data_IF_798699024369
#
_entry.id   IF_798699024369
#
_cell.length_a   1.000
_cell.length_b   1.000
_cell.length_c   1.000
_cell.angle_alpha   90.00
_cell.angle_beta   90.00
_cell.angle_gamma   90.00
#
_symmetry.space_group_name_H-M   'P 1'
#
loop_
_entity.id
_entity.type
_entity.pdbx_description
1 polymer ?
#
# COMPACT_ATOMS: atom_id res chain seq x y z
N UNK A 1 -16.10 -0.07 -6.64
CA UNK A 1 -16.08 -1.52 -6.32
C UNK A 1 -17.57 -1.48 -5.95
N UNK A 2 -18.20 -3.21 -5.94
CA UNK A 2 -19.32 -3.28 -5.49
C UNK A 2 -19.41 -3.63 -3.95
N UNK A 3 -20.92 -2.67 -3.40
CA UNK A 3 -20.51 -2.95 -1.75
C UNK A 3 -20.11 -4.06 -0.96
N UNK A 4 -20.61 -5.49 -1.64
CA UNK A 4 -20.23 -6.51 -0.94
C UNK A 4 -19.01 -6.73 -1.50
N UNK A 5 -18.17 -5.90 -2.18
CA UNK A 5 -16.74 -6.22 -2.23
C UNK A 5 -15.71 -5.86 -0.95
N UNK A 6 -16.51 -4.95 -0.16
CA UNK A 6 -15.90 -4.25 0.67
C UNK A 6 -15.16 -5.26 1.79
N UNK A 7 -14.63 -5.59 2.90
CA UNK A 7 -14.24 -6.67 3.59
C UNK A 7 -15.47 -5.71 5.03
N UNK A 8 -16.20 -6.27 5.44
CA UNK A 8 -17.30 -6.06 6.29
C UNK A 8 -16.14 -5.62 8.13
N UNK A 9 -15.34 -6.63 7.92
CA UNK A 9 -14.80 -6.81 9.35
C UNK A 9 -13.95 -5.90 9.61
N UNK A 10 -13.13 -4.64 8.67
CA UNK A 10 -12.09 -4.32 8.28
C UNK A 10 -12.34 -2.48 8.24
N UNK A 11 -12.38 -1.71 9.01
CA UNK A 11 -13.10 -0.38 8.75
C UNK A 11 -11.71 0.33 7.62
N UNK A 12 -12.81 1.36 7.04
CA UNK A 12 -12.20 1.75 5.89
C UNK A 12 -11.61 3.22 7.13
N UNK A 13 -10.03 3.56 6.51
CA UNK A 13 -9.90 4.74 7.33
C UNK A 13 -8.87 5.61 7.02
N UNK A 14 -8.13 6.62 6.89
CA UNK A 14 -7.22 7.79 6.94
C UNK A 14 -6.13 7.01 7.51
N UNK A 15 -4.87 6.90 7.18
CA UNK A 15 -3.76 6.98 7.85
C UNK A 15 -2.42 7.78 7.33
N UNK A 16 -1.65 7.88 8.07
CA UNK A 16 -0.72 8.18 7.72
C UNK A 16 0.78 7.84 8.96
N UNK A 17 2.51 7.53 7.63
CA UNK A 17 3.46 7.00 8.29
C UNK A 17 4.35 8.20 7.78
N UNK A 18 3.69 9.39 7.04
CA UNK A 18 4.45 10.81 6.27
C UNK A 18 3.58 10.91 4.73
N UNK A 19 3.94 9.86 4.35
CA UNK A 19 2.32 10.22 3.38
C UNK A 19 1.07 9.37 3.95
N UNK A 20 -0.28 10.58 3.52
CA UNK A 20 -1.50 9.82 4.13
C UNK A 20 -2.33 9.41 3.09
N UNK A 21 -2.77 8.27 3.23
CA UNK A 21 -3.73 7.28 2.57
C UNK A 21 -5.12 6.97 2.83
N UNK A 22 -5.68 6.56 2.04
CA UNK A 22 -6.97 5.76 2.78
C UNK A 22 -7.07 4.25 1.97
N UNK A 23 -7.42 3.48 3.57
CA UNK A 23 -7.00 2.10 3.64
C UNK A 23 -8.45 1.73 3.22
N UNK A 24 -8.65 1.06 2.11
CA UNK A 24 -9.61 0.05 1.89
C UNK A 24 -9.99 -1.46 1.68
N UNK A 25 -10.47 -2.22 2.97
CA UNK A 25 -10.24 -3.22 2.65
C UNK A 25 -11.33 -3.82 1.96
N UNK A 26 -10.81 -5.19 1.15
CA UNK A 26 -11.03 -5.82 0.06
C UNK A 26 -11.40 -7.16 0.34
N UNK A 27 -12.23 -7.71 -0.43
CA UNK A 27 -12.87 -9.40 0.48
C UNK A 27 -11.84 -10.34 -0.26
N UNK A 28 -11.56 -9.90 -1.53
CA UNK A 28 -11.12 -10.86 -2.69
C UNK A 28 -9.64 -10.40 -3.33
N UNK A 29 -8.88 -11.11 -3.99
CA UNK A 29 -8.06 -11.36 -4.79
C UNK A 29 -8.68 -10.73 -6.20
N UNK A 30 -9.77 -11.09 -6.46
CA UNK A 30 -10.49 -11.19 -7.57
C UNK A 30 -11.28 -9.38 -7.97
N UNK A 31 -11.92 -9.17 -6.65
CA UNK A 31 -12.72 -8.25 -6.56
C UNK A 31 -11.55 -6.92 -6.53
N UNK A 32 -10.45 -7.02 -5.84
CA UNK A 32 -9.31 -6.11 -6.37
C UNK A 32 -8.65 -5.94 -7.84
N UNK A 33 -8.11 -6.83 -8.49
CA UNK A 33 -7.51 -6.55 -10.04
C UNK A 33 -8.97 -5.90 -10.88
N UNK A 34 -10.45 -6.15 -10.15
CA UNK A 34 -11.20 -5.33 -11.32
C UNK A 34 -11.48 -4.08 -10.90
N UNK A 35 -10.27 -3.66 -10.15
CA UNK A 35 -10.51 -2.23 -9.61
C UNK A 35 -10.15 -1.15 -10.40
N UNK A 36 -11.23 -0.44 -10.89
CA UNK A 36 -10.48 0.71 -11.88
C UNK A 36 -11.44 2.02 -11.23
N UNK A 37 -10.73 3.36 -11.75
CA UNK A 37 -11.20 4.51 -10.39
C UNK A 37 -12.14 5.07 -11.68
N UNK A 38 -13.29 5.73 -10.94
CA UNK A 38 -13.93 7.33 -11.17
C UNK A 38 -13.56 8.45 -10.75
N UNK A 39 -12.24 8.52 -11.30
CA UNK A 39 -11.93 9.96 -11.09
C UNK A 39 -12.92 10.99 -10.60
N UNK A 40 -13.58 11.34 -11.20
CA UNK A 40 -15.24 12.32 -10.73
C UNK A 40 -14.92 12.11 -9.85
N UNK A 41 -16.15 11.14 -9.29
CA UNK A 41 -15.90 10.35 -8.15
C UNK A 41 -14.64 10.26 -6.40
N UNK A 42 -13.79 9.94 -7.17
CA UNK A 42 -12.74 9.75 -6.34
C UNK A 42 -12.41 11.07 -5.30
N UNK A 43 -11.96 12.02 -6.75
CA UNK A 43 -11.48 13.41 -6.15
C UNK A 43 -11.96 13.53 -5.25
N UNK A 44 -13.53 13.92 -4.98
CA UNK A 44 -13.82 15.06 -3.58
C UNK A 44 -14.14 14.20 -2.74
N UNK A 45 -13.97 12.81 -2.79
CA UNK A 45 -13.78 11.60 -1.75
C UNK A 45 -12.36 11.85 -1.16
N UNK A 46 -11.29 11.89 -1.83
CA UNK A 46 -9.77 12.17 -1.37
C UNK A 46 -9.82 13.42 -0.66
N UNK A 47 -10.21 14.38 -0.70
CA UNK A 47 -10.49 15.60 -0.56
C UNK A 47 -10.87 15.84 0.89
N UNK A 48 -12.20 15.19 0.60
CA UNK A 48 -13.06 14.96 2.11
C UNK A 48 -12.06 14.36 3.22
N UNK A 49 -11.70 12.74 2.95
CA UNK A 49 -10.80 12.21 3.83
C UNK A 49 -9.07 12.68 3.90
N UNK A 50 -8.89 14.04 3.20
CA UNK A 50 -7.87 14.81 3.42
C UNK A 50 -6.24 13.44 3.34
N UNK A 51 -6.35 13.03 2.10
CA UNK A 51 -5.40 11.95 1.94
C UNK A 51 -5.45 12.17 0.49
N UNK A 52 -4.37 11.86 -0.51
CA UNK A 52 -3.36 11.76 -1.44
C UNK A 52 -3.22 10.84 -2.59
N UNK A 53 -3.68 9.62 -1.58
CA UNK A 53 -3.87 8.01 -1.94
C UNK A 53 -5.20 7.11 -1.29
N UNK A 54 -5.48 6.58 -2.26
CA UNK A 54 -6.34 5.53 -2.34
C UNK A 54 -5.57 4.05 -2.04
N UNK A 55 -5.45 3.34 -0.98
CA UNK A 55 -4.77 1.96 -1.37
C UNK A 55 -5.79 0.85 -0.64
N UNK A 56 -6.09 -0.09 -1.85
CA UNK A 56 -7.60 -1.00 -1.64
C UNK A 56 -6.47 -1.94 -1.22
N UNK A 57 -6.60 -2.96 -0.33
CA UNK A 57 -5.77 -4.15 0.20
C UNK A 57 -6.96 -5.39 0.45
N UNK A 58 -6.08 -6.79 0.11
CA UNK A 58 -6.70 -7.69 0.72
C UNK A 58 -5.87 -9.09 1.28
N UNK A 59 -6.27 -9.57 2.19
CA UNK A 59 -5.53 -10.73 2.61
C UNK A 59 -5.32 -12.20 2.00
N UNK A 60 -6.13 -11.88 0.59
CA UNK A 60 -5.76 -13.01 -0.72
C UNK A 60 -4.43 -12.33 -1.19
N UNK A 61 -3.32 -13.46 -2.01
CA UNK A 61 -2.58 -13.09 -2.61
C UNK A 61 -2.26 -14.13 -3.60
N UNK A 62 -1.52 -13.01 -4.49
CA UNK A 62 -0.92 -14.10 -6.06
C UNK A 62 0.40 -15.33 -4.96
N UNK A 63 1.26 -15.09 -4.35
CA UNK A 63 1.88 -15.90 -3.41
C UNK A 63 1.70 -16.04 -2.13
N UNK A 64 1.66 -17.67 -1.96
CA UNK A 64 1.06 -18.11 -0.83
C UNK A 64 1.76 -17.93 1.07
N UNK A 65 3.12 -17.32 0.27
CA UNK A 65 4.28 -16.45 1.36
C UNK A 65 4.05 -14.94 1.36
N UNK A 66 3.13 -14.48 0.67
CA UNK A 66 2.89 -13.49 1.09
C UNK A 66 1.75 -12.86 1.86
N UNK A 67 1.44 -11.57 2.41
CA UNK A 67 0.26 -11.71 3.58
C UNK A 67 -0.69 -11.07 3.49
N UNK A 68 -0.63 -9.69 2.42
CA UNK A 68 -1.24 -8.96 1.68
C UNK A 68 -1.38 -8.38 0.03
N UNK A 69 -2.32 -8.56 -0.39
CA UNK A 69 -1.95 -7.87 -1.80
C UNK A 69 -2.76 -6.44 -1.80
N UNK A 70 -1.80 -5.50 -2.51
CA UNK A 70 -2.16 -4.17 -2.57
C UNK A 70 -2.45 -3.27 -3.71
N UNK A 71 -2.92 -2.54 -3.98
CA UNK A 71 -2.70 -1.64 -5.13
C UNK A 71 -2.75 -0.05 -4.38
N UNK A 72 -2.05 0.78 -5.11
CA UNK A 72 -1.59 2.13 -4.66
C UNK A 72 -2.58 3.12 -5.94
N UNK A 73 -2.79 4.10 -5.24
CA UNK A 73 -3.30 5.12 -6.51
C UNK A 73 -3.30 6.49 -5.79
N UNK A 74 -2.53 7.03 -6.71
CA UNK A 74 -2.99 8.62 -6.45
C UNK A 74 -2.46 9.47 -7.20
N UNK A 75 -3.68 9.25 -8.59
CA UNK A 75 -4.01 10.13 -9.51
C UNK A 75 -3.89 11.69 -9.73
N UNK A 76 -4.13 12.42 -8.59
CA UNK A 76 -4.25 14.18 -8.55
C UNK A 76 -3.05 14.20 -8.41
N UNK A 77 -2.07 13.53 -7.65
CA UNK A 77 -0.33 14.06 -7.84
C UNK A 77 0.59 13.70 -9.18
N UNK A 78 -0.04 12.98 -9.68
CA UNK A 78 0.05 12.79 -11.54
C UNK A 78 0.82 11.05 -11.30
N UNK A 79 0.24 10.37 -10.40
CA UNK A 79 0.67 8.72 -10.23
C UNK A 79 -0.14 8.18 -10.24
N UNK A 80 -1.22 7.60 -11.58
CA UNK A 80 -2.11 6.87 -11.74
C UNK A 80 -2.28 5.92 -10.77
N UNK A 81 -1.12 4.86 -10.72
CA UNK A 81 -0.77 3.62 -9.81
C UNK A 81 0.83 3.37 -9.45
N UNK A 82 0.82 3.11 -8.72
CA UNK A 82 2.20 2.80 -8.20
C UNK A 82 2.96 1.61 -7.99
N UNK A 83 3.85 0.83 -8.11
CA UNK A 83 4.32 -0.51 -8.12
C UNK A 83 4.50 -0.68 -6.82
N UNK A 84 4.55 -0.23 -5.50
CA UNK A 84 5.31 -0.82 -4.17
C UNK A 84 5.31 0.77 -3.40
N UNK A 85 4.66 0.81 -2.70
CA UNK A 85 4.37 2.08 -1.84
C UNK A 85 4.84 2.14 -0.24
N UNK A 86 6.46 2.16 -0.28
CA UNK A 86 6.83 1.83 1.06
C UNK A 86 5.94 2.31 2.35
N UNK A 87 6.05 4.12 2.08
CA UNK A 87 5.61 4.91 2.96
C UNK A 87 3.99 4.10 3.65
N UNK A 88 3.15 3.88 2.46
CA UNK A 88 1.75 3.34 2.59
C UNK A 88 1.67 2.14 3.30
N UNK A 89 2.96 1.29 2.54
CA UNK A 89 2.84 0.07 3.21
C UNK A 89 3.01 -0.31 5.07
N UNK A 90 3.75 0.70 5.38
CA UNK A 90 4.14 0.88 6.87
C UNK A 90 2.88 1.11 7.35
N UNK A 91 2.07 1.93 6.99
CA UNK A 91 1.06 2.59 7.94
C UNK A 91 -0.35 1.36 7.83
N UNK A 92 -0.28 0.70 6.65
CA UNK A 92 -1.21 -0.90 6.29
C UNK A 92 -0.75 -1.78 7.46
N UNK A 93 0.40 -1.68 7.60
CA UNK A 93 1.04 -2.74 8.53
C UNK A 93 0.78 -2.58 10.37
N UNK A 94 0.90 -1.18 10.62
CA UNK A 94 0.43 -0.39 11.50
C UNK A 94 -1.15 -0.63 12.07
N UNK A 95 -1.64 -0.67 11.12
CA UNK A 95 -3.60 -0.97 11.00
C UNK A 95 -3.65 -2.12 11.23
N UNK A 96 -3.30 -3.01 10.82
CA UNK A 96 -3.56 -4.33 10.92
C UNK A 96 -2.86 -4.83 12.28
N UNK A 97 -1.81 -4.66 12.48
CA UNK A 97 -1.36 -4.56 13.99
C UNK A 97 -2.13 -4.28 15.18
N UNK A 98 -2.94 -2.95 15.03
CA UNK A 98 -3.95 -2.60 16.10
C UNK A 98 -5.01 -3.70 15.34
N UNK A 99 -5.65 -4.13 14.72
CA UNK A 99 -6.49 -5.55 14.84
C UNK A 99 -5.76 -6.43 15.31
N UNK A 100 -4.67 -6.95 15.46
CA UNK A 100 -4.02 -8.22 16.11
C UNK A 100 -2.67 -8.37 16.08
N UNK A 101 -2.01 -7.82 17.74
CA UNK A 101 -0.64 -7.93 17.60
C UNK A 101 -0.01 -8.83 17.98
N UNK A 102 0.27 -9.99 17.35
CA UNK A 102 0.46 -11.14 16.28
C UNK A 102 0.75 -11.12 15.06
N UNK A 103 0.46 -9.68 14.21
CA UNK A 103 0.87 -9.58 13.03
C UNK A 103 1.84 -8.38 12.81
N UNK A 104 3.01 -8.75 13.90
CA UNK A 104 4.53 -8.01 13.64
C UNK A 104 5.13 -7.72 12.41
N UNK A 105 5.13 -8.90 11.84
CA UNK A 105 5.66 -8.96 10.27
C UNK A 105 4.94 -9.83 9.08
N UNK A 106 4.79 -8.63 8.32
CA UNK A 106 3.73 -9.18 7.41
C UNK A 106 4.91 -8.30 5.71
N UNK A 107 4.09 -9.28 5.01
CA UNK A 107 4.60 -8.95 3.62
C UNK A 107 3.61 -8.36 2.85
N UNK A 108 3.73 -7.19 2.37
CA UNK A 108 2.42 -6.67 1.54
C UNK A 108 3.20 -6.68 0.10
N UNK A 109 2.51 -7.22 -0.80
CA UNK A 109 2.60 -7.70 -2.01
C UNK A 109 2.27 -6.37 -3.01
N UNK A 110 2.77 -6.00 -4.10
CA UNK A 110 1.89 -4.39 -4.69
C UNK A 110 2.26 -4.83 -6.27
N UNK A 111 1.92 -4.07 -7.37
CA UNK A 111 2.05 -3.55 -8.38
C UNK A 111 2.05 -4.86 -9.23
N UNK A 112 1.32 -5.81 -9.09
CA UNK A 112 1.16 -7.39 -9.92
C UNK A 112 0.13 -7.10 -11.03
N UNK A 113 -0.71 -6.29 -11.40
CA UNK A 113 -1.62 -5.67 -11.94
C UNK A 113 -1.20 -4.89 -12.63
N UNK A 114 -0.34 -4.01 -12.64
CA UNK A 114 1.39 -3.51 -13.74
C UNK A 114 2.19 -3.96 -13.80
N UNK A 115 2.36 -5.18 -14.26
CA UNK A 115 3.41 -6.65 -14.07
C UNK A 115 5.03 -5.79 -13.24
N UNK A 116 4.64 -5.20 -12.65
CA UNK A 116 6.26 -4.31 -11.79
C UNK A 116 6.01 -5.17 -10.42
N UNK A 117 6.08 -6.41 -10.20
CA UNK A 117 5.55 -6.69 -8.60
C UNK A 117 6.96 -6.35 -7.56
N UNK A 118 6.10 -5.93 -6.26
CA UNK A 118 7.38 -5.57 -5.19
C UNK A 118 6.46 -6.19 -4.14
N UNK A 119 7.34 -6.57 -3.28
CA UNK A 119 7.67 -7.21 -2.10
C UNK A 119 7.82 -6.51 -0.77
N UNK A 120 7.16 -5.64 0.02
CA UNK A 120 7.63 -4.97 0.93
C UNK A 120 7.57 -5.82 1.81
N UNK A 121 8.37 -5.92 2.64
CA UNK A 121 8.58 -5.93 4.36
C UNK A 121 8.20 -5.38 5.60
N UNK A 122 7.03 -5.30 6.40
CA UNK A 122 6.56 -4.22 7.30
C UNK A 122 6.80 -4.93 8.81
N UNK A 123 7.90 -5.03 9.57
CA UNK A 123 8.25 -4.72 10.77
C UNK A 123 7.57 -4.09 11.55
N UNK A 124 6.77 -4.36 13.05
CA UNK A 124 6.20 -3.85 14.28
C UNK A 124 6.89 -3.67 15.30
N UNK A 125 7.45 -2.94 15.98
CA UNK A 125 8.08 -3.71 17.41
C UNK A 125 9.56 -3.15 17.65
N UNK A 126 10.35 -3.30 16.23
CA UNK A 126 11.70 -3.28 16.67
C UNK A 126 12.39 -4.91 17.83
N UNK A 127 14.27 -4.73 17.38
CA UNK A 127 14.43 -5.39 18.25
C UNK A 127 14.71 -5.61 19.38
N UNK A 128 14.61 -3.87 19.91
CA UNK A 128 14.35 -3.88 21.07
C UNK A 128 12.97 -3.25 22.11
N UNK A 129 12.07 -3.88 22.16
CA UNK A 129 11.43 -3.78 22.69
C UNK A 129 10.04 -2.38 22.31
N UNK A 130 10.49 -1.31 21.69
CA UNK A 130 9.92 -0.29 21.49
C UNK A 130 9.06 -0.34 20.84
N UNK A 131 7.95 -0.28 21.49
CA UNK A 131 6.13 -0.53 20.90
C UNK A 131 5.94 0.66 19.67
N UNK A 132 6.73 2.11 19.37
CA UNK A 132 6.24 2.60 18.42
C UNK A 132 7.52 2.56 16.88
N UNK A 133 8.17 1.90 17.03
CA UNK A 133 8.44 1.26 15.21
C UNK A 133 8.47 0.57 14.84
N UNK A 134 8.15 1.38 13.34
CA UNK A 134 7.94 0.79 11.93
C UNK A 134 9.14 1.16 11.23
N UNK A 135 9.08 -0.80 10.94
CA UNK A 135 10.81 -0.98 9.78
C UNK A 135 9.92 -1.20 8.60
N UNK A 136 10.50 -0.86 7.58
CA UNK A 136 10.32 -0.91 6.55
C UNK A 136 10.91 -1.23 4.84
N UNK A 137 11.09 -2.69 4.90
CA UNK A 137 12.24 -2.99 3.56
C UNK A 137 11.88 -3.74 2.52
N UNK A 138 12.42 -3.63 1.54
CA UNK A 138 12.45 -4.17 0.03
C UNK A 138 13.67 -4.65 -0.22
N UNK A 139 13.64 -5.91 -1.30
CA UNK A 139 14.82 -6.45 -1.83
C UNK A 139 14.71 -5.54 -3.04
N UNK A 140 16.16 -5.14 -3.36
CA UNK A 140 16.38 -4.28 -4.93
C UNK A 140 17.43 -5.30 -5.89
N UNK A 141 16.85 -4.61 -6.81
CA UNK A 141 17.73 -5.46 -8.11
C UNK A 141 18.16 -3.99 -9.07
N UNK A 142 19.80 -4.14 -8.78
CA UNK A 142 20.81 -3.20 -10.05
C UNK A 142 20.19 -3.38 -11.24
N UNK A 143 19.17 -2.12 -11.95
CA UNK A 143 19.04 -1.93 -13.20
C UNK A 143 20.42 -1.77 -14.44
N UNK A 144 20.70 -0.80 -13.60
CA UNK A 144 21.33 -0.11 -14.56
C UNK A 144 22.16 1.23 -13.82
N UNK A 145 23.50 1.25 -13.99
CA UNK A 145 24.16 2.52 -13.37
C UNK A 145 25.06 3.48 -14.48
N UNK A 146 25.26 4.77 -14.04
CA UNK A 146 25.95 5.41 -15.19
C UNK A 146 26.64 6.67 -14.12
N UNK A 147 27.12 7.42 -15.55
CA UNK A 147 27.10 8.94 -14.73
C UNK A 147 26.48 9.83 -15.77
N UNK A 148 26.32 11.30 -14.99
CA UNK A 148 25.38 12.18 -15.72
C UNK A 148 26.77 13.38 -15.96
N UNK A 149 26.72 13.81 -16.84
CA UNK A 149 27.87 15.27 -16.78
C UNK A 149 26.86 16.28 -17.06
N UNK A 150 27.05 17.49 -16.51
CA UNK A 150 26.48 18.61 -16.29
C UNK A 150 27.30 19.45 -17.13
N UNK A 151 27.04 20.08 -18.38
CA UNK A 151 27.57 21.44 -19.11
C UNK A 151 27.05 22.41 -18.25
N UNK A 152 28.14 23.35 -17.62
CA UNK A 152 28.01 24.32 -16.94
C UNK A 152 27.16 25.42 -18.14
N UNK A 153 26.17 26.17 -17.90
CA UNK A 153 25.69 27.29 -18.61
C UNK A 153 25.72 28.30 -18.06
#
# INVERSE_FOLDING_TARGET
VKTHNIEPNLPIQSVTTGFSALLVPIKSLDAIKEIILDLAFLKPLLKEAKVDMIYPFTRQTFEGKNSIHARGFAPFIGIPEDPGTGSVASALGYYLYEKNSKEKKIIIEQGYEMKRPSNIFVEIGGVERRTNEIRVGGRVRLVFKGTLYLEQI
#
